data_IF_453304523530
#
_entry.id   IF_453304523530
#
_cell.length_a   1.000
_cell.length_b   1.000
_cell.length_c   1.000
_cell.angle_alpha   90.00
_cell.angle_beta   90.00
_cell.angle_gamma   90.00
#
_symmetry.space_group_name_H-M   'P 1'
#
loop_
_entity.id
_entity.type
_entity.pdbx_description
1 polymer ?
#
# COMPACT_ATOMS: atom_id res chain seq x y z
N UNK A 1 -2.89 -12.18 3.84
CA UNK A 1 -3.57 -11.00 4.31
C UNK A 1 -3.21 -9.94 3.87
N UNK A 2 -2.44 -9.11 3.80
CA UNK A 2 -2.28 -7.87 3.76
C UNK A 2 -2.26 -7.51 2.27
N UNK A 3 -2.06 -8.14 1.31
CA UNK A 3 -2.06 -8.18 -0.19
C UNK A 3 -3.52 -7.75 -0.54
N UNK A 4 -4.40 -8.89 0.02
CA UNK A 4 -5.50 -9.36 -0.08
C UNK A 4 -6.18 -7.78 0.25
N UNK A 5 -6.21 -7.04 1.37
CA UNK A 5 -6.19 -5.79 1.54
C UNK A 5 -6.25 -4.42 1.00
N UNK A 6 -4.32 -4.42 0.24
CA UNK A 6 -4.15 -4.03 -0.88
C UNK A 6 -5.01 -3.66 -2.05
N UNK A 7 -5.58 -4.81 -2.44
CA UNK A 7 -6.18 -5.22 -3.59
C UNK A 7 -7.39 -5.07 -3.68
N UNK A 8 -8.38 -5.06 -1.88
CA UNK A 8 -9.39 -4.20 -2.13
C UNK A 8 -9.70 -2.99 -1.66
N UNK A 9 -8.91 -2.52 -1.18
CA UNK A 9 -8.80 -0.78 -1.15
C UNK A 9 -8.71 0.09 -2.28
N UNK A 10 -8.29 -0.82 -3.02
CA UNK A 10 -7.62 -0.68 -4.20
C UNK A 10 -9.07 -0.22 -5.31
N UNK A 11 -9.68 -1.50 -5.43
CA UNK A 11 -10.78 -2.06 -6.07
C UNK A 11 -11.43 -1.29 -5.78
N UNK A 12 -12.52 -0.98 -4.52
CA UNK A 12 -13.07 -0.11 -4.04
C UNK A 12 -13.37 1.59 -4.43
N UNK A 13 -11.54 1.97 -4.12
CA UNK A 13 -11.73 3.43 -4.68
C UNK A 13 -11.94 3.66 -6.06
N UNK A 14 -11.42 2.60 -6.77
CA UNK A 14 -11.37 2.76 -8.67
C UNK A 14 -12.81 2.83 -8.38
N UNK A 15 -13.45 1.70 -8.05
CA UNK A 15 -14.92 1.76 -8.33
C UNK A 15 -15.90 2.83 -7.88
N UNK A 16 -15.66 3.40 -7.00
CA UNK A 16 -15.72 4.44 -6.14
C UNK A 16 -15.91 6.04 -7.33
N UNK A 17 -14.51 6.02 -7.74
CA UNK A 17 -14.30 6.96 -8.70
C UNK A 17 -15.19 6.70 -9.81
N UNK A 18 -14.52 5.71 -10.31
CA UNK A 18 -14.96 5.36 -11.91
C UNK A 18 -17.32 5.50 -11.84
N UNK A 19 -17.51 4.97 -10.77
CA UNK A 19 -19.10 5.65 -11.04
C UNK A 19 -19.63 6.96 -10.41
N UNK A 20 -18.45 7.74 -10.04
CA UNK A 20 -18.82 9.12 -9.32
C UNK A 20 -18.64 9.58 -11.19
N UNK A 21 -17.50 9.28 -11.76
CA UNK A 21 -17.09 10.53 -13.30
C UNK A 21 -18.13 9.84 -13.66
N UNK A 22 -18.62 8.23 -14.16
CA UNK A 22 -19.89 8.00 -15.23
C UNK A 22 -21.03 8.62 -14.88
N UNK A 23 -21.23 8.84 -13.60
CA UNK A 23 -22.33 10.09 -13.04
C UNK A 23 -22.53 11.33 -13.52
N UNK A 24 -21.48 11.98 -13.00
CA UNK A 24 -21.50 13.45 -13.81
C UNK A 24 -20.83 13.29 -15.21
N UNK A 25 -20.89 12.23 -16.48
CA UNK A 25 -20.30 12.42 -17.77
C UNK A 25 -21.64 12.07 -18.47
N UNK A 26 -22.34 11.32 -17.71
CA UNK A 26 -23.20 9.95 -19.05
C UNK A 26 -24.53 9.93 -18.01
N UNK A 27 -24.71 10.52 -17.15
CA UNK A 27 -25.67 10.72 -16.04
C UNK A 27 -26.03 9.18 -15.66
N UNK A 28 -27.70 8.76 -15.59
CA UNK A 28 -28.18 6.92 -15.50
C UNK A 28 -27.63 6.44 -16.28
N UNK A 29 -27.63 6.54 -17.33
CA UNK A 29 -27.39 5.72 -18.70
C UNK A 29 -26.17 4.37 -18.74
N UNK A 30 -26.26 3.61 -17.69
CA UNK A 30 -24.92 3.06 -17.82
C UNK A 30 -25.16 1.64 -18.97
N UNK A 31 -24.22 1.45 -19.64
CA UNK A 31 -24.36 0.56 -20.40
C UNK A 31 -23.03 -0.66 -19.66
N UNK A 32 -24.17 -2.00 -20.14
CA UNK A 32 -23.52 -3.25 -19.12
C UNK A 32 -22.07 -3.06 -19.85
N UNK A 33 -21.58 -2.69 -20.70
CA UNK A 33 -20.26 -2.41 -21.90
C UNK A 33 -19.25 -2.22 -20.88
N UNK A 34 -19.76 -1.24 -20.16
CA UNK A 34 -19.12 0.06 -19.60
C UNK A 34 -18.68 -0.43 -18.25
N UNK A 35 -19.55 -1.09 -18.02
CA UNK A 35 -19.52 -1.54 -16.50
C UNK A 35 -18.64 -2.63 -16.38
N UNK A 36 -18.55 -3.75 -17.51
CA UNK A 36 -17.70 -4.55 -17.31
C UNK A 36 -16.17 -4.38 -17.70
N UNK A 37 -16.08 -3.60 -18.44
CA UNK A 37 -14.33 -2.82 -19.02
C UNK A 37 -14.53 -2.18 -17.47
N UNK A 38 -15.18 -1.42 -16.94
CA UNK A 38 -14.57 -0.59 -15.61
C UNK A 38 -13.89 -1.57 -14.18
N UNK A 39 -15.18 -2.58 -14.53
CA UNK A 39 -14.39 -3.92 -13.46
C UNK A 39 -12.97 -4.47 -13.63
N UNK A 40 -13.21 -4.93 -14.98
CA UNK A 40 -11.60 -5.25 -15.92
C UNK A 40 -10.16 -4.62 -15.18
N UNK A 41 -10.74 -2.75 -15.37
CA UNK A 41 -9.53 -2.03 -15.37
C UNK A 41 -9.48 -1.96 -13.81
N UNK A 42 -10.75 -2.12 -12.89
CA UNK A 42 -10.10 -2.16 -11.61
C UNK A 42 -9.20 -3.41 -10.98
N UNK A 43 -10.04 -4.48 -11.62
CA UNK A 43 -9.02 -5.75 -11.46
C UNK A 43 -7.48 -5.70 -11.55
N UNK A 44 -7.53 -4.72 -12.67
CA UNK A 44 -5.99 -4.52 -13.12
C UNK A 44 -4.90 -3.80 -12.30
N UNK A 45 -5.73 -2.74 -11.73
CA UNK A 45 -5.47 -1.92 -10.62
C UNK A 45 -5.18 -2.42 -9.61
N UNK A 46 -6.16 -3.12 -8.50
CA UNK A 46 -6.21 -3.75 -7.99
C UNK A 46 -4.28 -4.85 -7.84
N UNK A 47 -4.33 -4.97 -9.00
CA UNK A 47 -3.68 -6.75 -9.14
C UNK A 47 -2.00 -5.71 -9.20
N UNK A 48 -2.30 -4.62 -9.82
CA UNK A 48 -0.44 -3.66 -9.75
C UNK A 48 -0.47 -3.05 -8.44
N UNK A 49 -1.63 -2.35 -7.91
CA UNK A 49 -1.01 -2.07 -6.61
C UNK A 49 -0.43 -3.18 -5.78
N UNK A 50 -0.94 -4.48 -5.52
CA UNK A 50 -0.63 -5.39 -5.08
C UNK A 50 0.96 -6.01 -5.30
N UNK A 51 1.41 -5.67 -6.69
CA UNK A 51 2.68 -6.01 -6.95
C UNK A 51 3.66 -5.25 -6.65
N UNK A 52 3.27 -3.82 -6.43
CA UNK A 52 4.17 -2.37 -6.07
C UNK A 52 4.57 -2.38 -4.65
N UNK A 53 2.78 -2.35 -4.18
CA UNK A 53 2.87 -2.57 -2.34
C UNK A 53 2.92 -3.22 -1.79
N UNK A 54 2.78 -4.52 -1.97
CA UNK A 54 3.19 -5.56 -1.61
C UNK A 54 4.12 -5.85 -0.31
N UNK A 55 3.93 -6.45 0.32
CA UNK A 55 5.14 -7.06 1.52
C UNK A 55 6.22 -7.26 1.25
N UNK A 56 7.28 -6.86 1.38
CA UNK A 56 8.45 -7.00 1.39
C UNK A 56 9.75 -7.21 2.43
N UNK A 57 10.28 -7.80 2.64
CA UNK A 57 11.28 -7.77 3.73
C UNK A 57 12.61 -7.33 3.34
N UNK A 58 13.61 -7.16 4.06
CA UNK A 58 15.15 -6.87 3.57
C UNK A 58 15.63 -6.62 4.93
N UNK A 59 16.84 -7.55 5.11
CA UNK A 59 17.79 -7.74 5.98
C UNK A 59 18.44 -6.42 6.53
N UNK A 60 18.52 -5.82 7.42
CA UNK A 60 19.20 -4.73 7.44
C UNK A 60 19.89 -4.55 8.77
N UNK A 61 21.15 -3.66 9.35
CA UNK A 61 21.49 -3.59 10.70
C UNK A 61 20.79 -2.35 11.36
N UNK A 62 20.62 -2.93 12.59
CA UNK A 62 19.54 -1.85 13.55
C UNK A 62 19.88 -0.08 13.75
N UNK A 63 21.17 0.30 13.34
CA UNK A 63 21.60 1.81 13.04
C UNK A 63 21.24 1.97 11.36
N UNK A 64 21.44 1.05 10.47
CA UNK A 64 20.80 1.89 9.12
C UNK A 64 18.71 1.60 9.31
N UNK A 65 18.50 0.95 9.73
CA UNK A 65 16.58 0.68 9.97
C UNK A 65 16.02 1.85 10.91
N UNK A 66 16.73 2.21 12.17
CA UNK A 66 16.43 3.66 11.90
C UNK A 66 16.39 4.80 11.73
N UNK A 67 18.07 4.94 11.08
CA UNK A 67 17.93 6.20 9.72
C UNK A 67 16.96 6.16 9.03
N UNK A 68 16.75 4.68 8.32
CA UNK A 68 15.53 4.81 7.17
C UNK A 68 14.37 5.16 7.41
N UNK A 69 13.59 4.50 8.88
CA UNK A 69 12.40 4.85 9.53
C UNK A 69 11.99 6.21 9.80
N UNK A 70 13.49 7.08 10.76
CA UNK A 70 13.59 8.40 10.72
C UNK A 70 13.60 9.17 9.55
N UNK A 71 13.98 9.01 8.62
CA UNK A 71 13.86 9.62 7.03
C UNK A 71 12.48 9.61 6.13
N UNK A 72 12.10 8.09 6.56
CA UNK A 72 10.57 8.24 5.88
C UNK A 72 9.41 7.87 6.37
N UNK A 73 9.30 7.89 7.61
CA UNK A 73 8.17 7.84 8.58
C UNK A 73 7.97 8.95 9.15
N UNK A 74 6.67 9.44 9.51
CA UNK A 74 5.97 10.91 10.53
C UNK A 74 6.64 10.31 11.46
N UNK A 75 6.08 8.90 12.12
CA UNK A 75 6.75 8.75 13.56
C UNK A 75 7.22 7.11 13.28
N UNK A 76 8.10 6.99 14.99
CA UNK A 76 8.74 5.69 14.61
C UNK A 76 8.60 5.22 16.30
N UNK A 77 7.55 4.55 16.42
CA UNK A 77 7.35 3.63 17.78
C UNK A 77 8.35 2.78 18.21
N UNK A 78 9.01 2.69 19.13
CA UNK A 78 10.01 1.71 19.68
C UNK A 78 8.93 0.86 20.48
N UNK A 79 9.55 -0.56 20.54
CA UNK A 79 8.77 -1.54 21.51
C UNK A 79 10.13 -2.90 21.95
N UNK A 80 10.04 -3.30 22.60
CA UNK A 80 10.79 -3.99 23.05
C UNK A 80 11.96 -5.05 21.61
N UNK A 81 10.60 -5.76 21.39
CA UNK A 81 11.13 -6.88 20.30
C UNK A 81 10.86 -6.21 19.13
N UNK A 82 10.27 -5.17 18.60
CA UNK A 82 9.64 -4.30 16.88
C UNK A 82 10.51 -2.82 17.30
N UNK A 83 10.44 -2.60 16.00
CA UNK A 83 10.09 -1.21 15.82
C UNK A 83 9.32 -0.85 14.26
N UNK A 84 8.27 0.08 15.07
CA UNK A 84 7.50 0.30 14.09
C UNK A 84 7.38 2.10 13.37
N UNK A 85 7.85 2.00 12.62
CA UNK A 85 7.29 3.03 12.02
C UNK A 85 5.81 3.17 10.86
N UNK A 86 5.60 4.68 11.39
CA UNK A 86 4.41 4.46 11.03
C UNK A 86 4.35 5.70 9.72
N UNK A 87 3.89 5.93 8.27
CA UNK A 87 4.15 6.72 7.37
C UNK A 87 2.79 7.73 7.41
N UNK A 88 3.08 8.27 6.57
CA UNK A 88 1.37 9.32 6.25
C UNK A 88 0.58 8.70 6.40
N UNK A 89 -0.77 9.14 7.15
CA UNK A 89 -2.05 8.89 6.42
C UNK A 89 -2.41 8.22 5.53
N UNK A 90 -2.26 8.74 3.97
CA UNK A 90 -2.64 8.06 2.53
C UNK A 90 -1.62 7.08 2.45
N UNK A 91 -0.32 7.09 2.45
CA UNK A 91 0.77 5.77 2.76
C UNK A 91 0.57 4.87 3.08
N UNK A 92 -0.17 4.86 4.63
CA UNK A 92 -0.53 3.97 5.81
C UNK A 92 -1.96 3.31 5.36
N UNK A 93 -2.62 3.82 4.58
CA UNK A 93 -3.62 3.01 3.79
C UNK A 93 -3.39 2.34 2.54
N UNK A 94 -2.62 2.47 1.94
CA UNK A 94 -2.21 1.30 0.93
C UNK A 94 -0.69 0.57 1.25
N UNK A 95 0.00 1.01 2.23
CA UNK A 95 1.15 0.15 2.36
C UNK A 95 1.48 -0.57 3.40
N UNK A 96 0.39 0.07 4.54
CA UNK A 96 0.85 0.09 5.57
C UNK A 96 1.83 0.08 6.83
N UNK A 97 2.36 -0.34 7.97
CA UNK A 97 3.25 0.44 8.42
C UNK A 97 4.37 -0.25 8.40
N UNK A 98 5.57 0.44 8.49
CA UNK A 98 7.01 -0.50 8.03
C UNK A 98 7.11 -0.95 10.01
N UNK A 99 7.73 -2.06 9.28
CA UNK A 99 8.28 -2.80 11.09
C UNK A 99 9.54 -3.27 10.73
N UNK A 100 10.40 -3.19 11.75
CA UNK A 100 12.04 -3.64 11.93
C UNK A 100 11.93 -5.03 13.19
N UNK A 101 11.93 -5.95 12.60
CA UNK A 101 12.15 -6.79 13.84
C UNK A 101 13.84 -7.13 14.38
N UNK A 102 13.82 -6.78 15.74
CA UNK A 102 15.20 -6.35 16.50
C UNK A 102 15.98 -7.93 16.37
N UNK A 103 15.06 -8.93 16.39
CA UNK A 103 15.47 -10.03 16.89
C UNK A 103 16.35 -11.01 15.55
N UNK A 104 15.49 -10.76 14.08
CA UNK A 104 15.79 -11.41 13.48
C UNK A 104 16.38 -10.42 12.46
N UNK A 105 16.49 -9.15 12.56
CA UNK A 105 16.93 -7.43 11.80
C UNK A 105 16.88 -7.70 10.36
N UNK A 106 15.28 -7.42 10.49
CA UNK A 106 14.23 -7.77 9.29
C UNK A 106 13.72 -6.71 8.98
N UNK A 107 13.79 -5.70 8.27
CA UNK A 107 12.65 -5.21 8.03
C UNK A 107 11.51 -5.07 6.87
N UNK A 108 10.31 -4.86 7.68
CA UNK A 108 9.19 -5.37 6.55
C UNK A 108 8.27 -4.38 6.15
N UNK A 109 8.23 -4.31 4.77
CA UNK A 109 7.23 -3.06 4.71
C UNK A 109 6.65 -3.04 3.10
N UNK A 110 6.59 -2.57 2.74
CA UNK A 110 5.53 -2.22 1.12
C UNK A 110 7.06 -2.45 0.44
N UNK A 111 7.16 -2.92 -0.56
CA UNK A 111 8.09 -3.14 -1.99
C UNK A 111 8.53 -2.07 -2.36
N UNK A 112 7.47 -0.89 -2.32
CA UNK A 112 8.18 0.29 -3.08
C UNK A 112 9.09 1.25 -1.82
N UNK A 113 9.40 1.54 -0.51
CA UNK A 113 9.47 2.03 0.27
C UNK A 113 10.87 1.06 0.66
N UNK A 114 10.63 -0.17 0.72
CA UNK A 114 11.86 -0.48 1.59
C UNK A 114 13.03 -1.43 0.25
N UNK A 115 12.18 -1.65 -1.25
CA UNK A 115 13.40 -2.21 -1.92
C UNK A 115 14.01 -0.88 -2.40
N UNK A 116 13.51 0.86 -2.35
CA UNK A 116 14.58 1.51 -2.51
C UNK A 116 15.25 1.99 -1.93
N UNK A 117 16.68 1.66 -2.42
CA UNK A 117 17.96 1.96 -2.34
C UNK A 117 19.12 1.32 -2.84
N UNK A 118 19.50 1.48 -3.74
CA UNK A 118 20.77 1.38 -4.66
C UNK A 118 21.52 2.84 -4.46
#
# INVERSE_FOLDING_TARGET
MRNFSIFYRTFLVCSVIGFVIDFFFNGFQIVLIDVILDCVMNLLFGAISVYICGEFERSMDMDDALKFLKENCINVIERDDVIVGRLSKYKEFYMGNIQYDKVRRVMTGSKVIVKKRN
#
